data_IF_536294122840
#
_entry.id   IF_536294122840
#
_cell.length_a   1.000
_cell.length_b   1.000
_cell.length_c   1.000
_cell.angle_alpha   90.00
_cell.angle_beta   90.00
_cell.angle_gamma   90.00
#
_symmetry.space_group_name_H-M   'P 1'
#
loop_
_entity.id
_entity.type
_entity.pdbx_description
1 polymer ?
#
# COMPACT_ATOMS: atom_id res chain seq x y z
N UNK A 1 -53.94 51.76 -38.79
CA UNK A 1 -52.65 51.45 -37.44
C UNK A 1 -52.50 50.70 -36.72
N UNK A 2 -51.01 49.81 -36.96
CA UNK A 2 -51.23 48.68 -37.48
C UNK A 2 -50.71 47.98 -36.26
N UNK A 3 -51.65 46.47 -36.53
CA UNK A 3 -51.53 45.53 -35.11
C UNK A 3 -50.60 44.53 -35.51
N UNK A 4 -49.72 44.92 -36.62
CA UNK A 4 -48.95 44.35 -36.84
C UNK A 4 -46.89 44.03 -36.16
N UNK A 5 -46.85 45.33 -35.95
CA UNK A 5 -45.64 45.53 -34.96
C UNK A 5 -45.67 45.06 -33.50
N UNK A 6 -46.53 44.47 -32.71
CA UNK A 6 -46.75 44.14 -31.56
C UNK A 6 -46.03 42.48 -31.29
N UNK A 7 -46.70 42.00 -32.46
CA UNK A 7 -46.50 40.10 -32.29
C UNK A 7 -45.16 40.18 -32.80
N UNK A 8 -44.17 40.86 -33.55
CA UNK A 8 -43.18 40.75 -33.76
C UNK A 8 -41.87 40.93 -32.87
N UNK A 9 -42.07 41.35 -31.66
CA UNK A 9 -41.36 42.17 -30.78
C UNK A 9 -41.65 40.95 -29.07
N UNK A 10 -42.22 40.65 -29.31
CA UNK A 10 -42.63 39.17 -28.37
C UNK A 10 -42.40 37.82 -28.63
N UNK A 11 -42.16 37.52 -30.08
CA UNK A 11 -41.35 36.45 -30.42
C UNK A 11 -40.30 36.35 -30.47
N UNK A 12 -39.42 37.71 -30.49
CA UNK A 12 -37.78 37.65 -30.36
C UNK A 12 -36.99 37.51 -28.98
N UNK A 13 -38.26 38.37 -27.74
CA UNK A 13 -38.34 38.14 -26.44
C UNK A 13 -37.98 36.42 -26.09
N UNK A 14 -38.51 35.20 -26.41
CA UNK A 14 -39.04 34.25 -26.15
C UNK A 14 -37.29 33.16 -26.60
N UNK A 15 -37.07 33.13 -27.53
CA UNK A 15 -35.87 32.61 -28.29
C UNK A 15 -34.47 33.21 -27.75
N UNK A 16 -34.76 33.81 -26.38
CA UNK A 16 -33.02 34.17 -25.73
C UNK A 16 -32.87 33.31 -24.54
N UNK A 17 -34.25 33.27 -23.75
CA UNK A 17 -34.19 32.21 -22.33
C UNK A 17 -33.42 30.98 -22.64
N UNK A 18 -33.78 30.24 -23.78
CA UNK A 18 -33.30 28.88 -23.48
C UNK A 18 -31.96 28.71 -23.72
N UNK A 19 -31.03 28.79 -23.87
CA UNK A 19 -30.12 29.02 -24.21
C UNK A 19 -28.46 29.01 -23.11
N UNK A 20 -29.05 28.61 -21.92
CA UNK A 20 -27.77 28.48 -21.10
C UNK A 20 -28.16 27.46 -20.22
N UNK A 21 -28.04 26.03 -20.62
CA UNK A 21 -28.07 24.84 -19.91
C UNK A 21 -26.68 24.18 -20.36
N UNK A 22 -25.87 24.48 -20.03
CA UNK A 22 -24.81 23.78 -20.69
C UNK A 22 -24.64 22.33 -19.42
N UNK A 23 -24.64 21.30 -19.69
CA UNK A 23 -24.38 20.66 -18.81
C UNK A 23 -22.86 20.28 -17.86
N UNK A 24 -23.28 21.02 -16.67
CA UNK A 24 -22.23 20.89 -15.95
C UNK A 24 -21.23 19.60 -16.30
N UNK A 25 -20.41 19.20 -17.41
CA UNK A 25 -19.42 18.46 -17.32
C UNK A 25 -19.12 18.09 -15.84
N UNK A 26 -19.87 16.93 -15.04
CA UNK A 26 -19.31 16.31 -13.56
C UNK A 26 -17.21 16.29 -13.90
N UNK A 27 -16.50 16.84 -13.60
CA UNK A 27 -15.34 16.72 -13.63
C UNK A 27 -14.99 15.36 -12.94
N UNK A 28 -14.43 14.78 -13.76
CA UNK A 28 -13.96 13.38 -13.58
C UNK A 28 -13.14 13.34 -12.49
N UNK A 29 -14.06 13.15 -11.00
CA UNK A 29 -13.01 13.53 -9.78
C UNK A 29 -12.74 12.07 -9.08
N UNK A 30 -11.40 12.27 -10.04
CA UNK A 30 -10.36 11.11 -10.12
C UNK A 30 -9.04 11.39 -9.56
N UNK A 31 -8.21 10.73 -8.25
CA UNK A 31 -6.43 11.06 -8.11
C UNK A 31 -6.17 9.20 -8.51
N UNK A 32 -4.94 9.75 -8.37
CA UNK A 32 -4.05 8.61 -8.61
C UNK A 32 -3.40 8.18 -7.57
N UNK A 33 -3.40 7.27 -6.87
CA UNK A 33 -2.35 6.57 -5.61
C UNK A 33 -1.35 5.91 -5.98
N UNK A 34 -0.26 6.23 -5.96
CA UNK A 34 1.07 5.14 -5.70
C UNK A 34 0.93 4.54 -4.07
N UNK A 35 1.06 2.83 -4.41
CA UNK A 35 1.25 2.19 -3.77
C UNK A 35 2.34 1.05 -3.59
N UNK A 36 1.62 -0.33 -3.17
CA UNK A 36 2.56 -1.16 -3.16
C UNK A 36 1.82 -2.26 -3.60
N UNK A 37 2.59 -3.52 -4.27
CA UNK A 37 2.05 -4.73 -5.06
C UNK A 37 1.53 -5.33 -4.04
N UNK A 38 2.19 -4.92 -3.00
CA UNK A 38 2.20 -6.44 -1.65
C UNK A 38 0.30 -5.70 -1.19
N UNK A 39 0.23 -4.28 -0.86
CA UNK A 39 -0.98 -4.07 -0.17
C UNK A 39 -2.22 -4.28 -1.37
N UNK A 40 -1.55 -3.85 -2.56
CA UNK A 40 -2.47 -4.44 -4.20
C UNK A 40 -3.18 -6.05 -4.12
N UNK A 41 -2.09 -6.92 -3.75
CA UNK A 41 -2.57 -8.20 -3.85
C UNK A 41 -3.15 -8.86 -2.79
N UNK A 42 -2.62 -8.06 -1.38
CA UNK A 42 -3.42 -8.37 -0.27
C UNK A 42 -5.32 -8.19 -0.84
N UNK A 43 -5.87 -7.82 -1.59
CA UNK A 43 -6.82 -7.35 -2.11
C UNK A 43 -7.80 -6.06 -1.38
N UNK A 44 -7.21 -5.55 -0.33
CA UNK A 44 -7.46 -4.32 0.28
C UNK A 44 -8.17 -3.43 -0.59
N UNK A 45 -7.36 -3.52 -1.34
CA UNK A 45 -7.65 -1.94 -2.35
C UNK A 45 -9.29 -2.17 -2.96
N UNK A 46 -9.85 -2.99 -3.37
CA UNK A 46 -10.74 -4.07 -4.04
C UNK A 46 -11.69 -3.38 -2.91
N UNK A 47 -11.67 -3.75 -1.64
CA UNK A 47 -12.63 -3.35 -0.10
C UNK A 47 -12.78 -1.65 -0.27
N UNK A 48 -11.40 -1.06 0.01
CA UNK A 48 -11.84 0.13 0.49
C UNK A 48 -12.34 1.52 -0.39
N UNK A 49 -11.66 0.73 -2.12
CA UNK A 49 -11.94 2.00 -2.84
C UNK A 49 -13.23 2.54 -2.82
N UNK A 50 -14.33 1.00 -3.72
CA UNK A 50 -15.51 1.19 -3.74
C UNK A 50 -16.72 2.07 -2.29
N UNK A 51 -16.34 1.75 -1.52
CA UNK A 51 -16.66 2.71 -0.20
C UNK A 51 -16.58 4.11 0.04
N UNK A 52 -14.76 4.04 -0.64
CA UNK A 52 -14.39 5.74 -0.64
C UNK A 52 -15.77 6.46 -1.74
N UNK A 53 -15.35 5.87 -2.98
CA UNK A 53 -15.76 6.43 -4.38
C UNK A 53 -17.52 6.62 -3.75
N UNK A 54 -17.76 5.75 -2.89
CA UNK A 54 -19.76 5.81 -2.66
C UNK A 54 -19.94 6.68 -1.61
N UNK A 55 -18.84 7.18 -0.57
CA UNK A 55 -19.32 8.45 0.79
C UNK A 55 -18.67 9.50 -0.10
N UNK A 56 -17.80 9.61 -1.64
CA UNK A 56 -17.33 10.92 -1.84
C UNK A 56 -17.63 10.84 -3.49
N UNK A 57 -17.77 10.41 -4.04
CA UNK A 57 -17.90 10.34 -5.47
C UNK A 57 -16.41 10.34 -6.37
N UNK A 58 -15.57 10.22 -5.40
CA UNK A 58 -14.27 10.10 -5.90
C UNK A 58 -13.56 8.59 -6.44
N UNK A 59 -12.95 9.03 -7.54
CA UNK A 59 -12.44 7.36 -7.76
C UNK A 59 -10.91 7.60 -7.38
N UNK A 60 -10.33 6.24 -7.41
CA UNK A 60 -9.13 6.15 -7.11
C UNK A 60 -8.36 4.95 -7.82
N UNK A 61 -7.42 5.64 -8.77
CA UNK A 61 -6.83 4.99 -9.85
C UNK A 61 -5.68 4.35 -8.90
N UNK A 62 -5.17 3.40 -8.63
CA UNK A 62 -3.86 2.69 -7.61
C UNK A 62 -3.09 2.35 -8.40
N UNK A 63 -1.82 2.81 -8.12
CA UNK A 63 -0.32 2.34 -9.10
C UNK A 63 0.00 1.77 -8.47
N UNK A 64 0.24 -0.05 -8.33
CA UNK A 64 1.05 -0.63 -7.71
C UNK A 64 2.32 -0.82 -7.74
N UNK A 65 3.41 -0.69 -7.23
CA UNK A 65 4.94 -0.91 -7.62
C UNK A 65 5.68 -1.06 -6.16
N UNK A 66 6.89 -1.13 -5.92
CA UNK A 66 7.84 -1.11 -5.38
C UNK A 66 7.41 0.14 -4.53
N UNK A 67 7.64 0.21 -2.87
CA UNK A 67 7.71 1.28 -2.03
C UNK A 67 8.43 2.65 -2.60
N UNK A 68 9.86 2.39 -2.96
CA UNK A 68 10.95 3.15 -3.63
C UNK A 68 10.39 3.72 -5.08
N UNK A 69 10.03 3.25 -5.54
CA UNK A 69 9.38 3.41 -6.88
C UNK A 69 8.07 4.22 -6.56
N UNK A 70 7.06 3.53 -6.02
CA UNK A 70 5.87 4.64 -5.24
C UNK A 70 6.41 6.11 -4.63
N UNK A 71 7.13 6.20 -3.99
CA UNK A 71 7.68 7.49 -3.84
C UNK A 71 8.70 8.32 -4.75
N UNK A 72 8.90 7.51 -5.33
CA UNK A 72 9.86 8.16 -6.84
C UNK A 72 9.07 8.68 -7.63
N UNK A 73 7.28 7.87 -8.00
CA UNK A 73 6.07 8.62 -8.61
C UNK A 73 5.91 9.56 -8.08
N UNK A 74 5.73 9.90 -7.20
CA UNK A 74 5.27 11.08 -6.29
C UNK A 74 6.48 12.21 -5.82
N UNK A 75 7.39 11.80 -6.00
CA UNK A 75 8.20 12.77 -6.20
C UNK A 75 8.37 14.02 -7.54
N UNK A 76 7.87 13.13 -8.46
CA UNK A 76 8.03 13.58 -10.02
C UNK A 76 6.76 14.10 -9.83
N UNK A 77 5.56 13.94 -9.51
CA UNK A 77 4.36 14.90 -9.18
C UNK A 77 3.48 13.27 -10.27
N UNK A 78 3.54 12.39 -10.88
CA UNK A 78 2.90 11.48 -10.71
C UNK A 78 2.05 10.56 -10.23
N UNK A 79 1.67 11.21 -9.03
CA UNK A 79 1.06 10.57 -7.95
C UNK A 79 -0.31 11.85 -7.18
N UNK A 80 -1.31 11.79 -7.04
CA UNK A 80 -1.98 12.55 -6.09
C UNK A 80 -1.28 12.49 -4.48
N UNK A 81 -1.67 11.37 -4.30
CA UNK A 81 -1.32 10.52 -3.16
C UNK A 81 -0.66 9.27 -2.77
N UNK A 82 0.49 8.76 -1.66
CA UNK A 82 1.02 7.51 -1.19
C UNK A 82 0.56 7.14 -0.29
N UNK A 83 0.10 5.88 -0.50
CA UNK A 83 -0.46 4.62 0.42
C UNK A 83 0.58 3.89 0.95
N UNK A 84 1.24 3.77 1.57
CA UNK A 84 2.65 2.48 1.74
C UNK A 84 3.17 2.92 2.97
N UNK A 85 3.90 1.53 3.22
CA UNK A 85 4.12 0.83 4.72
C UNK A 85 6.03 0.60 4.98
N UNK A 86 6.70 1.88 4.49
CA UNK A 86 7.81 1.85 4.96
C UNK A 86 8.15 3.12 5.83
N UNK A 87 8.44 3.25 6.88
CA UNK A 87 8.15 4.58 7.96
C UNK A 87 9.10 5.29 7.63
N UNK A 88 10.53 4.84 8.11
CA UNK A 88 11.42 5.50 7.66
C UNK A 88 11.69 6.09 6.17
N UNK A 89 11.54 5.46 5.29
CA UNK A 89 10.85 6.26 3.56
C UNK A 89 10.63 6.93 3.73
N UNK A 90 9.38 6.91 4.32
CA UNK A 90 8.13 8.26 4.30
C UNK A 90 8.25 9.03 5.14
N UNK A 91 9.36 9.16 6.28
CA UNK A 91 9.66 10.21 6.87
C UNK A 91 10.75 10.89 6.23
N UNK A 92 11.38 10.12 5.42
CA UNK A 92 12.37 11.21 5.12
C UNK A 92 11.71 11.60 3.86
N UNK A 93 10.47 11.70 2.64
CA UNK A 93 9.65 11.92 1.81
C UNK A 93 9.66 12.94 2.44
N UNK A 94 9.07 12.75 3.32
CA UNK A 94 8.31 14.61 3.93
C UNK A 94 9.49 15.38 4.11
N UNK A 95 10.51 15.12 4.95
CA UNK A 95 11.68 15.65 5.51
C UNK A 95 12.19 16.52 4.43
N UNK A 96 11.86 15.78 2.74
CA UNK A 96 12.13 16.57 1.82
C UNK A 96 11.30 17.39 0.97
N UNK A 97 10.33 17.21 1.75
CA UNK A 97 9.56 18.43 1.49
C UNK A 97 8.53 18.07 0.64
N UNK A 98 8.33 17.02 0.02
CA UNK A 98 7.02 16.16 -0.80
C UNK A 98 6.05 15.95 0.06
N UNK A 99 5.96 16.18 0.58
CA UNK A 99 4.50 15.84 1.48
C UNK A 99 4.50 16.79 2.90
N UNK A 100 3.97 17.23 3.10
CA UNK A 100 3.61 18.41 4.22
C UNK A 100 3.66 17.37 6.40
N UNK A 101 3.05 15.97 5.97
CA UNK A 101 2.64 15.30 6.75
C UNK A 101 2.83 13.92 6.82
N UNK A 102 2.77 13.20 7.25
CA UNK A 102 2.75 11.76 7.03
C UNK A 102 1.60 11.53 8.41
N UNK A 103 0.51 10.82 8.08
CA UNK A 103 -0.27 9.97 9.11
C UNK A 103 -0.36 8.85 8.66
N UNK A 104 -0.38 8.10 10.40
CA UNK A 104 -0.48 6.58 10.50
C UNK A 104 -2.26 6.04 9.82
N UNK A 105 -2.36 4.61 9.36
CA UNK A 105 -3.52 4.66 9.24
C UNK A 105 -4.02 3.29 9.55
N UNK A 106 -3.15 2.17 9.42
CA UNK A 106 -3.08 0.92 9.54
C UNK A 106 -1.98 0.41 10.22
N UNK A 107 -1.87 -1.32 10.63
CA UNK A 107 -0.64 -1.88 11.13
C UNK A 107 -1.22 -3.32 10.39
N UNK A 108 -0.05 -4.16 9.46
CA UNK A 108 -0.19 -5.82 9.76
C UNK A 108 1.31 -5.85 10.11
N UNK A 109 1.16 -7.21 10.07
CA UNK A 109 2.39 -7.73 10.46
C UNK A 109 3.42 -8.29 9.10
N UNK A 110 4.21 -8.60 9.66
CA UNK A 110 5.52 -9.92 8.69
C UNK A 110 5.28 -10.50 9.80
N UNK A 111 5.59 -11.84 8.69
CA UNK A 111 5.55 -13.17 9.34
C UNK A 111 6.81 -14.30 8.62
N UNK A 112 7.81 -14.64 9.62
CA UNK A 112 8.75 -16.18 9.09
C UNK A 112 8.14 -16.52 8.69
N UNK A 113 8.27 -16.87 7.70
CA UNK A 113 7.15 -18.37 6.71
C UNK A 113 8.12 -19.39 6.33
N UNK A 114 7.89 -20.82 6.76
CA UNK A 114 9.08 -21.93 6.59
C UNK A 114 8.84 -23.22 6.74
N UNK A 115 9.37 -24.30 6.28
CA UNK A 115 9.13 -25.74 6.30
C UNK A 115 8.05 -25.67 7.60
N UNK A 116 6.98 -26.61 7.80
CA UNK A 116 6.60 -26.85 9.08
C UNK A 116 7.12 -27.88 10.05
N UNK A 117 8.32 -28.71 9.11
CA UNK A 117 9.27 -29.59 10.00
C UNK A 117 10.28 -28.94 10.68
N UNK A 118 10.11 -27.34 10.06
CA UNK A 118 11.34 -26.57 10.97
C UNK A 118 12.91 -26.42 10.84
N UNK A 119 13.41 -27.40 10.02
CA UNK A 119 14.71 -27.58 9.89
C UNK A 119 15.68 -26.95 10.70
N UNK A 120 15.80 -25.92 10.44
CA UNK A 120 16.16 -25.14 10.89
C UNK A 120 16.36 -24.10 12.78
N UNK A 121 15.19 -24.86 13.37
CA UNK A 121 14.81 -25.14 14.50
C UNK A 121 14.35 -23.66 14.79
N UNK A 122 14.11 -22.39 13.65
CA UNK A 122 13.60 -21.31 14.11
C UNK A 122 12.23 -20.83 14.56
N UNK A 123 11.18 -21.66 14.57
CA UNK A 123 10.03 -21.79 15.53
C UNK A 123 10.18 -21.00 16.67
N UNK A 124 9.24 -19.69 16.75
CA UNK A 124 8.91 -18.98 18.11
C UNK A 124 8.43 -17.33 17.65
N UNK A 125 8.88 -16.42 18.31
CA UNK A 125 8.53 -15.44 18.52
C UNK A 125 9.36 -14.06 18.46
N UNK A 126 10.57 -14.56 18.43
CA UNK A 126 11.92 -13.85 17.93
C UNK A 126 12.48 -13.85 17.18
N UNK A 127 12.14 -13.00 15.68
CA UNK A 127 12.82 -13.02 14.69
C UNK A 127 14.15 -12.46 14.53
N UNK A 128 14.76 -12.06 15.61
CA UNK A 128 16.47 -11.67 15.53
C UNK A 128 16.68 -13.28 15.61
N UNK A 129 16.56 -14.08 16.55
CA UNK A 129 17.07 -15.21 17.17
C UNK A 129 16.67 -16.26 15.64
N UNK A 130 16.00 -16.37 15.49
CA UNK A 130 15.45 -17.04 14.23
C UNK A 130 16.65 -16.78 12.74
N UNK A 131 16.11 -15.35 12.36
CA UNK A 131 17.22 -15.20 11.15
C UNK A 131 18.82 -15.36 11.53
N UNK A 132 19.35 -15.40 13.28
CA UNK A 132 20.71 -16.12 13.53
C UNK A 132 21.10 -16.89 13.27
N UNK A 133 19.83 -17.73 13.42
CA UNK A 133 19.96 -19.48 13.19
C UNK A 133 20.07 -19.60 11.86
N UNK A 134 19.54 -19.14 10.42
CA UNK A 134 18.92 -19.24 9.58
C UNK A 134 20.87 -18.81 8.80
N UNK A 135 21.09 -17.52 9.32
CA UNK A 135 22.66 -17.13 9.36
C UNK A 135 23.82 -18.79 9.23
N UNK A 136 23.57 -19.15 10.10
CA UNK A 136 24.39 -20.49 10.52
C UNK A 136 23.92 -22.04 10.09
N UNK A 137 22.57 -21.80 8.96
CA UNK A 137 21.93 -23.06 8.16
C UNK A 137 22.62 -22.71 6.50
N UNK A 138 22.73 -23.86 6.28
CA UNK A 138 22.33 -24.36 4.85
C UNK A 138 21.10 -24.43 4.37
N UNK A 139 19.99 -24.06 5.36
CA UNK A 139 18.45 -23.80 4.90
C UNK A 139 18.26 -22.77 4.15
N UNK A 140 17.60 -23.13 2.57
CA UNK A 140 16.79 -21.61 1.71
C UNK A 140 16.58 -20.49 2.54
N UNK A 141 16.92 -19.43 2.40
CA UNK A 141 16.03 -18.37 2.63
C UNK A 141 16.18 -17.68 1.63
N UNK A 142 14.48 -17.46 1.34
CA UNK A 142 14.66 -16.66 -0.17
C UNK A 142 14.14 -15.13 0.70
N UNK A 143 14.92 -14.24 -0.39
CA UNK A 143 14.74 -13.02 -0.03
C UNK A 143 14.02 -12.31 -1.77
N UNK A 144 13.26 -11.26 -1.28
CA UNK A 144 12.67 -10.67 -2.32
C UNK A 144 13.71 -9.93 -3.39
N UNK A 145 14.71 -9.01 -2.61
CA UNK A 145 16.27 -8.54 -3.33
C UNK A 145 15.15 -7.57 -3.87
N UNK A 146 14.38 -7.11 -4.04
CA UNK A 146 13.39 -6.20 -5.28
C UNK A 146 13.81 -4.64 -5.00
N UNK A 147 14.02 -4.67 -3.99
CA UNK A 147 14.44 -2.50 -2.93
C UNK A 147 12.64 -2.58 -2.70
N UNK A 148 11.67 -3.66 -1.95
CA UNK A 148 10.09 -3.17 -1.99
C UNK A 148 10.73 -3.13 -0.52
N UNK A 149 9.50 -2.47 -0.03
CA UNK A 149 9.40 -2.37 1.42
C UNK A 149 9.73 -3.44 2.54
N UNK A 150 8.93 -4.49 1.68
CA UNK A 150 9.62 -5.87 2.48
C UNK A 150 10.73 -6.21 2.35
N UNK A 151 11.19 -6.23 1.31
CA UNK A 151 12.91 -6.44 1.55
C UNK A 151 14.10 -5.25 1.92
N UNK A 152 13.27 -4.03 2.22
CA UNK A 152 13.56 -3.13 2.94
C UNK A 152 13.58 -3.56 4.42
N UNK A 153 12.70 -3.73 5.09
CA UNK A 153 12.28 -4.49 6.32
C UNK A 153 13.35 -6.08 6.85
N UNK A 154 13.43 -6.59 5.63
CA UNK A 154 14.02 -7.55 5.78
C UNK A 154 15.77 -7.48 6.04
N UNK A 155 16.13 -6.48 5.27
CA UNK A 155 17.73 -6.02 5.43
C UNK A 155 17.75 -5.28 6.94
N UNK A 156 16.48 -4.98 7.41
CA UNK A 156 16.74 -4.04 8.88
C UNK A 156 16.48 -5.08 9.97
N UNK A 157 16.29 -6.29 9.51
CA UNK A 157 15.87 -7.41 10.62
C UNK A 157 17.43 -8.26 10.46
N UNK A 158 17.79 -8.34 9.53
CA UNK A 158 18.71 -9.13 9.04
C UNK A 158 19.57 -8.12 10.23
N UNK A 159 20.38 -7.21 9.80
CA UNK A 159 20.91 -6.24 10.90
C UNK A 159 20.75 -6.00 12.14
N UNK A 160 19.45 -6.07 12.71
CA UNK A 160 19.20 -6.10 13.86
C UNK A 160 19.37 -7.48 14.31
N UNK A 161 19.68 -8.70 13.94
CA UNK A 161 20.03 -9.63 14.40
C UNK A 161 21.44 -9.92 14.25
N UNK A 162 22.23 -8.97 13.68
CA UNK A 162 24.21 -8.89 14.34
C UNK A 162 24.71 -9.73 12.58
N UNK A 163 23.86 -9.97 11.36
CA UNK A 163 24.06 -10.53 10.04
C UNK A 163 24.19 -9.34 9.63
N UNK A 164 25.54 -9.33 9.00
CA UNK A 164 25.86 -8.24 7.83
C UNK A 164 25.65 -8.73 6.58
N UNK A 165 24.38 -8.37 5.23
CA UNK A 165 24.59 -9.01 4.22
C UNK A 165 25.45 -8.50 3.38
N UNK A 166 25.86 -7.20 3.25
CA UNK A 166 27.02 -6.63 2.46
C UNK A 166 28.79 -7.85 2.99
N UNK A 167 28.41 -7.56 3.75
CA UNK A 167 29.93 -8.12 4.08
C UNK A 167 30.18 -10.15 3.65
N UNK A 168 28.79 -10.43 4.67
CA UNK A 168 28.81 -11.93 3.93
C UNK A 168 27.20 -12.59 3.70
N UNK A 169 26.79 -13.23 2.67
CA UNK A 169 25.50 -13.74 2.83
C UNK A 169 25.88 -15.00 3.40
N UNK A 170 24.74 -15.29 3.92
CA UNK A 170 24.61 -16.89 4.32
C UNK A 170 24.37 -17.91 3.59
N UNK A 171 24.98 -18.86 3.41
CA UNK A 171 24.70 -20.47 2.59
C UNK A 171 23.34 -20.37 1.74
N UNK A 172 22.06 -20.20 2.68
CA UNK A 172 21.19 -20.46 2.35
C UNK A 172 20.71 -19.40 1.69
N UNK A 173 20.98 -17.81 1.83
CA UNK A 173 20.13 -17.10 1.15
C UNK A 173 20.40 -16.69 -0.38
N UNK A 174 19.26 -16.59 -1.15
CA UNK A 174 18.70 -16.61 -2.31
C UNK A 174 17.97 -15.24 -2.54
N UNK A 175 18.53 -14.57 -3.46
CA UNK A 175 17.89 -13.69 -3.98
C UNK A 175 16.78 -13.88 -4.86
N UNK A 176 15.83 -13.09 -4.97
CA UNK A 176 14.52 -13.77 -6.49
C UNK A 176 15.01 -12.56 -7.22
N UNK A 177 15.11 -11.14 -6.74
CA UNK A 177 14.71 -10.45 -7.50
C UNK A 177 12.77 -9.66 -8.17
N UNK A 178 12.37 -10.45 -7.08
CA UNK A 178 11.04 -11.20 -7.47
C UNK A 178 9.77 -10.05 -6.39
N UNK A 179 8.91 -10.01 -6.81
CA UNK A 179 7.40 -9.38 -5.86
C UNK A 179 7.73 -10.93 -5.21
N UNK A 180 6.23 -10.94 -3.81
CA UNK A 180 6.05 -11.43 -2.73
C UNK A 180 5.19 -12.54 -3.66
N UNK A 181 4.47 -12.95 -4.36
CA UNK A 181 3.45 -13.77 -5.26
C UNK A 181 5.16 -15.06 -5.56
N UNK A 182 5.45 -14.39 -6.24
CA UNK A 182 6.57 -15.80 -6.76
C UNK A 182 8.17 -15.66 -5.87
N UNK A 183 8.61 -15.33 -5.06
CA UNK A 183 9.19 -15.46 -3.43
C UNK A 183 8.46 -16.46 -2.86
N UNK A 184 7.41 -16.44 -2.55
CA UNK A 184 6.66 -17.41 -1.89
C UNK A 184 6.52 -18.41 -2.66
N UNK A 185 6.70 -18.53 -4.16
CA UNK A 185 6.44 -19.92 -4.78
C UNK A 185 8.08 -20.39 -4.65
N UNK A 186 9.02 -19.48 -5.14
CA UNK A 186 10.56 -20.40 -4.86
C UNK A 186 10.52 -20.76 -3.18
N UNK A 187 10.11 -20.27 -2.43
CA UNK A 187 10.35 -20.94 -1.12
C UNK A 187 9.53 -21.56 -1.11
N UNK A 188 8.00 -22.00 -1.52
CA UNK A 188 7.76 -23.41 -1.32
C UNK A 188 8.25 -24.13 -2.26
N UNK A 189 8.89 -24.48 -3.64
CA UNK A 189 9.20 -24.84 -4.26
C UNK A 189 10.84 -25.44 -4.25
N UNK A 190 11.35 -24.47 -3.15
CA UNK A 190 12.88 -24.84 -2.24
C UNK A 190 12.26 -25.67 -0.65
N UNK A 191 11.41 -25.54 -0.55
CA UNK A 191 10.62 -25.62 0.98
C UNK A 191 11.79 -25.00 2.12
N UNK A 192 12.11 -23.86 2.00
CA UNK A 192 12.85 -22.62 2.43
C UNK A 192 11.65 -21.62 3.32
N UNK A 193 12.63 -20.76 3.54
CA UNK A 193 12.46 -19.55 4.54
C UNK A 193 12.02 -18.73 3.84
N UNK A 194 11.37 -18.06 3.92
CA UNK A 194 11.23 -16.01 3.19
C UNK A 194 10.40 -15.09 4.35
N UNK A 195 10.66 -13.95 4.13
CA UNK A 195 9.53 -12.90 5.36
C UNK A 195 8.70 -12.36 4.06
N UNK A 196 7.42 -12.78 4.80
CA UNK A 196 6.04 -11.98 4.16
C UNK A 196 5.27 -11.06 4.60
N UNK A 197 4.37 -10.43 4.34
CA UNK A 197 3.47 -9.66 4.91
C UNK A 197 2.02 -10.70 5.29
N UNK A 198 1.43 -10.91 6.65
CA UNK A 198 0.81 -11.52 6.84
C UNK A 198 -0.10 -11.79 5.52
N UNK A 199 -0.98 -10.64 5.37
CA UNK A 199 -1.71 -10.70 4.23
C UNK A 199 -1.87 -11.57 2.79
N UNK A 200 -0.49 -11.34 2.42
CA UNK A 200 -0.25 -11.77 1.10
C UNK A 200 -0.39 -13.75 1.91
N UNK A 201 0.57 -13.77 2.47
CA UNK A 201 0.50 -15.00 3.38
C UNK A 201 -0.67 -15.89 3.17
N UNK A 202 -1.75 -14.97 3.99
CA UNK A 202 -3.22 -15.56 3.94
C UNK A 202 -3.61 -15.36 2.73
N UNK A 203 -3.73 -15.22 1.71
CA UNK A 203 -3.83 -15.26 0.39
C UNK A 203 -3.65 -16.03 -0.53
N UNK A 204 -2.05 -16.13 -0.60
CA UNK A 204 -1.47 -17.45 -0.84
C UNK A 204 -2.00 -18.73 -1.17
N UNK A 205 -2.27 -19.45 -1.98
CA UNK A 205 -2.62 -20.68 -2.55
C UNK A 205 -1.56 -21.43 -2.12
N UNK A 206 -0.63 -21.44 -3.28
CA UNK A 206 0.56 -22.67 -2.97
C UNK A 206 1.67 -22.93 -2.13
N UNK A 207 0.90 -23.24 -0.71
CA UNK A 207 1.81 -23.58 0.21
C UNK A 207 2.45 -24.19 0.50
N UNK A 208 1.86 -25.48 -0.29
CA UNK A 208 3.18 -26.76 0.18
C UNK A 208 3.13 -26.92 1.35
N UNK A 209 4.26 -27.75 2.13
CA UNK A 209 4.71 -27.78 3.14
C UNK A 209 4.82 -26.35 4.35
N UNK A 210 4.93 -25.53 3.66
CA UNK A 210 4.74 -24.31 4.42
C UNK A 210 4.08 -23.94 5.20
N UNK A 211 4.11 -23.37 6.49
CA UNK A 211 3.52 -22.54 7.37
C UNK A 211 4.29 -21.27 7.80
N UNK A 212 3.73 -20.54 8.66
CA UNK A 212 4.31 -19.70 9.67
C UNK A 212 5.06 -19.98 10.78
N UNK A 213 6.35 -19.47 10.83
CA UNK A 213 7.56 -20.03 12.03
C UNK A 213 7.73 -19.21 12.87
N UNK A 214 7.31 -18.16 12.40
CA UNK A 214 7.75 -17.32 13.49
C UNK A 214 7.11 -15.81 12.97
N UNK A 215 5.92 -15.57 14.38
CA UNK A 215 5.00 -14.33 14.16
C UNK A 215 5.06 -13.86 15.71
N UNK A 216 4.57 -12.53 15.84
CA UNK A 216 4.08 -12.03 17.39
C UNK A 216 5.45 -10.89 17.60
N UNK A 217 6.77 -10.92 17.17
CA UNK A 217 7.52 -10.28 17.32
C UNK A 217 7.06 -8.66 17.16
N UNK A 218 7.51 -7.71 18.21
CA UNK A 218 7.50 -6.50 18.10
C UNK A 218 8.01 -5.42 16.64
N UNK A 219 8.95 -6.09 16.16
CA UNK A 219 9.76 -5.82 15.13
C UNK A 219 9.19 -6.04 13.74
N UNK A 220 8.40 -7.15 13.91
CA UNK A 220 7.39 -7.52 12.78
C UNK A 220 6.25 -6.67 12.51
N UNK A 221 6.42 -5.51 13.27
CA UNK A 221 5.27 -4.50 12.95
C UNK A 221 5.21 -3.90 11.27
N UNK A 222 4.22 -3.65 10.56
CA UNK A 222 4.39 -3.51 9.20
C UNK A 222 3.01 -2.10 9.39
N UNK A 223 3.77 -0.55 9.82
CA UNK A 223 2.81 0.41 9.46
C UNK A 223 2.46 0.91 8.37
N UNK A 224 1.33 1.12 7.89
CA UNK A 224 1.09 1.88 6.99
C UNK A 224 1.11 3.32 7.35
N UNK A 225 1.20 4.60 6.27
CA UNK A 225 1.05 5.76 6.24
C UNK A 225 0.33 6.19 5.29
N UNK A 226 -0.09 7.40 4.94
CA UNK A 226 -0.66 7.93 3.97
C UNK A 226 -0.27 9.07 4.01
N UNK A 227 0.13 10.11 2.70
CA UNK A 227 0.54 10.98 2.26
C UNK A 227 -0.08 11.71 0.61
N UNK A 228 0.03 13.05 1.32
CA UNK A 228 -0.56 14.19 0.18
C UNK A 228 0.90 15.01 -0.37
N UNK A 229 0.63 14.34 -1.86
CA UNK A 229 1.31 15.35 -2.53
C UNK A 229 1.70 16.51 -2.45
N UNK A 230 2.93 17.15 -2.50
CA UNK A 230 2.95 18.62 -2.13
C UNK A 230 2.36 19.69 -3.05
N UNK A 231 1.63 20.48 -3.15
CA UNK A 231 0.96 21.04 -4.18
C UNK A 231 2.35 22.29 -4.65
N UNK A 232 3.22 22.87 -3.06
CA UNK A 232 3.96 23.71 -3.47
C UNK A 232 5.01 23.33 -4.07
N UNK A 233 5.02 22.02 -4.62
CA UNK A 233 6.48 21.54 -5.36
C UNK A 233 5.61 21.09 -6.48
N UNK A 234 4.68 20.63 -7.03
CA UNK A 234 3.66 20.17 -8.19
C UNK A 234 1.89 20.67 -8.13
N UNK A 235 1.95 21.47 -8.81
CA UNK A 235 1.09 21.86 -8.77
C UNK A 235 -0.14 21.80 -9.45
N UNK A 236 0.25 20.73 -10.32
CA UNK A 236 -1.06 20.06 -10.97
C UNK A 236 -1.51 18.89 -10.52
N UNK A 237 -0.73 18.27 -9.30
CA UNK A 237 -1.36 17.34 -8.58
C UNK A 237 -2.80 18.06 -8.07
N UNK A 238 -3.83 16.69 -7.85
CA UNK A 238 -5.35 17.11 -7.15
C UNK A 238 -5.48 17.10 -5.72
N UNK A 239 -4.18 18.11 -4.84
CA UNK A 239 -4.67 17.99 -3.59
C UNK A 239 -5.58 17.97 -2.78
N UNK A 240 -6.46 18.93 -2.82
CA UNK A 240 -7.39 18.44 -2.45
C UNK A 240 -8.50 17.30 -2.41
N UNK A 241 -8.72 16.79 -3.47
CA UNK A 241 -9.18 15.46 -3.54
C UNK A 241 -8.48 14.47 -2.81
N UNK A 242 -7.12 14.43 -2.84
CA UNK A 242 -6.41 13.80 -2.47
C UNK A 242 -6.35 14.06 -0.79
N UNK A 243 -6.39 14.78 -0.36
CA UNK A 243 -6.80 15.37 0.91
C UNK A 243 -7.94 14.82 1.28
N UNK A 244 -8.85 14.78 0.91
CA UNK A 244 -10.58 13.58 1.31
C UNK A 244 -9.97 12.37 1.19
N UNK A 245 -9.19 12.06 0.33
CA UNK A 245 -8.56 10.67 0.32
C UNK A 245 -8.05 9.95 2.01
N UNK A 246 -7.44 11.20 2.37
CA UNK A 246 -6.20 10.99 3.36
C UNK A 246 -6.79 11.19 4.71
N UNK A 247 -8.06 11.95 4.72
CA UNK A 247 -8.90 12.49 5.92
C UNK A 247 -10.22 11.31 5.98
N UNK A 248 -10.64 10.89 4.74
CA UNK A 248 -11.48 9.49 4.68
C UNK A 248 -10.67 8.50 5.29
N UNK A 249 -10.04 7.93 5.19
CA UNK A 249 -9.41 7.19 5.03
C UNK A 249 -8.43 6.74 6.60
N UNK A 250 -8.26 7.58 7.23
CA UNK A 250 -8.11 8.10 8.82
C UNK A 250 -9.35 8.23 9.98
N UNK A 251 -10.64 8.36 9.32
CA UNK A 251 -11.93 8.50 10.07
C UNK A 251 -12.35 7.47 10.31
N UNK A 252 -13.49 7.71 11.18
CA UNK A 252 -14.47 6.12 11.93
C UNK A 252 -14.64 5.97 11.10
N UNK A 253 -15.25 6.48 9.24
CA UNK A 253 -15.82 5.42 8.38
C UNK A 253 -14.61 4.20 7.61
N UNK A 254 -13.17 4.83 7.68
CA UNK A 254 -12.27 4.65 6.83
C UNK A 254 -12.10 3.27 7.33
N UNK A 255 -11.97 3.78 9.09
CA UNK A 255 -11.08 2.73 9.79
C UNK A 255 -12.13 1.54 10.01
N UNK A 256 -13.30 1.72 10.32
CA UNK A 256 -14.19 0.65 10.38
C UNK A 256 -14.27 -0.15 9.05
N UNK A 257 -14.03 0.80 7.73
CA UNK A 257 -13.79 -0.20 6.41
C UNK A 257 -12.84 -1.13 6.25
N UNK A 258 -11.41 -0.65 6.91
CA UNK A 258 -10.57 -1.49 7.57
C UNK A 258 -10.44 -2.61 8.16
N UNK A 259 -10.82 -2.34 9.21
CA UNK A 259 -11.56 -3.16 10.64
C UNK A 259 -12.28 -4.47 9.85
N UNK A 260 -13.58 -4.00 8.57
CA UNK A 260 -13.86 -4.74 8.01
C UNK A 260 -13.62 -5.65 6.97
N UNK A 261 -12.55 -5.55 6.80
CA UNK A 261 -11.53 -6.26 5.32
C UNK A 261 -11.21 -7.83 6.48
N UNK A 262 -11.99 -8.65 6.07
CA UNK A 262 -11.07 -9.97 6.64
C UNK A 262 -11.02 -11.20 5.04
N UNK A 263 -10.42 -11.69 5.47
CA UNK A 263 -10.03 -13.09 4.71
C UNK A 263 -10.05 -14.03 5.44
N UNK A 264 -10.98 -15.90 4.66
CA UNK A 264 -11.10 -16.65 5.33
C UNK A 264 -11.86 -15.99 6.83
N UNK A 265 -12.46 -15.07 6.84
CA UNK A 265 -12.91 -14.56 8.69
C UNK A 265 -11.60 -14.28 9.43
N UNK A 266 -10.42 -14.20 8.65
CA UNK A 266 -9.86 -13.53 10.03
C UNK A 266 -9.21 -12.03 9.55
N UNK A 267 -9.01 -11.20 10.44
CA UNK A 267 -8.78 -9.19 9.90
C UNK A 267 -7.63 -9.48 9.95
N UNK A 268 -7.15 -8.86 8.66
CA UNK A 268 -5.67 -9.07 8.33
C UNK A 268 -4.91 -7.41 8.42
N UNK A 269 -5.88 -6.16 8.52
CA UNK A 269 -5.04 -4.75 8.97
C UNK A 269 -6.14 -4.70 10.29
N UNK A 270 -5.11 -3.76 11.23
CA UNK A 270 -5.53 -2.88 12.25
C UNK A 270 -5.82 -1.67 12.20
N UNK A 271 -6.42 -1.25 11.87
CA UNK A 271 -6.86 0.51 12.31
C UNK A 271 -6.14 1.04 14.07
N UNK A 272 -5.18 2.00 13.08
CA UNK A 272 -4.56 2.51 14.53
C UNK A 272 -4.23 4.05 13.93
N UNK A 273 -5.30 4.96 13.08
CA UNK A 273 -5.04 6.37 13.30
C UNK A 273 -4.99 7.14 14.37
N UNK A 274 -4.17 7.86 14.68
CA UNK A 274 -4.48 8.46 15.52
C UNK A 274 -5.86 9.89 15.41
N UNK A 275 -6.62 9.60 16.76
CA UNK A 275 -8.17 10.40 16.73
C UNK A 275 -7.56 12.00 16.88
#
# INVERSE_FOLDING_TARGET
MDLNLISRRAALALTLAFATALPAQAQDKAIVMASTTSTEQSGLFAHLMPAFKSATGIDVRVVAVGTGQALDMARRGDADVVFVHDVVAEQKFVAEGFSTQRRDVMYNDFVLVGPKADPAGVKGNDIAAALKKLAGSTQPFVSRGDKSGTHAAELRLWKAAGVDLAAAKPAGYKECGCGMGPALNMASSLNGYVLTDRGTWLSFKNRGELGIVVEGDKSLFNQYGVMVVNPAKHPHVKADLAQQFADWVVSSAGQAAIAGYKIDGEQLFFPNAAR
#
